data_IF_363965009016
#
_entry.id   IF_363965009016
#
_cell.length_a   1.000
_cell.length_b   1.000
_cell.length_c   1.000
_cell.angle_alpha   90.00
_cell.angle_beta   90.00
_cell.angle_gamma   90.00
#
_symmetry.space_group_name_H-M   'P 1'
#
loop_
_entity.id
_entity.type
_entity.pdbx_description
1 polymer ?
#
# COMPACT_ATOMS: atom_id res chain seq x y z
N UNK A 1 7.91 32.52 4.61
CA UNK A 1 8.93 33.52 4.89
C UNK A 1 9.65 34.43 2.84
N UNK A 2 9.96 34.77 2.47
CA UNK A 2 10.58 34.67 0.77
C UNK A 2 11.22 34.16 0.83
N UNK A 3 11.82 33.33 -0.59
CA UNK A 3 12.51 32.78 -0.76
C UNK A 3 13.20 32.64 -2.45
N UNK A 4 13.78 32.51 -2.99
CA UNK A 4 14.69 32.81 -4.43
C UNK A 4 13.82 31.61 -5.65
N UNK A 5 14.32 30.50 -5.12
CA UNK A 5 13.26 29.91 -6.16
C UNK A 5 12.44 28.21 -5.26
N UNK A 6 11.65 27.40 -5.52
CA UNK A 6 11.12 26.37 -5.12
C UNK A 6 11.91 25.24 -5.82
N UNK A 7 12.43 24.50 -5.17
CA UNK A 7 13.37 22.87 -6.23
C UNK A 7 12.57 21.90 -6.11
N UNK A 8 11.75 22.16 -4.80
CA UNK A 8 11.06 20.46 -4.96
C UNK A 8 9.72 20.25 -3.50
N UNK A 9 9.30 19.25 -2.84
CA UNK A 9 9.15 19.08 -2.15
C UNK A 9 9.67 17.63 -1.03
N UNK A 10 9.73 17.37 -0.40
CA UNK A 10 9.62 16.26 0.60
C UNK A 10 8.27 15.73 1.31
N UNK A 11 8.07 14.39 1.59
CA UNK A 11 7.06 13.67 2.26
C UNK A 11 8.00 12.67 3.31
N UNK A 12 8.05 12.45 4.40
CA UNK A 12 8.73 11.61 5.57
C UNK A 12 7.85 10.60 5.60
N UNK A 13 6.53 11.09 5.44
CA UNK A 13 5.24 10.17 5.88
C UNK A 13 4.76 8.93 5.34
N UNK A 14 5.58 8.31 3.59
CA UNK A 14 6.13 7.72 2.51
C UNK A 14 6.91 6.69 3.42
N UNK A 15 6.74 5.44 2.78
CA UNK A 15 8.21 4.16 2.91
C UNK A 15 7.99 3.83 1.65
N UNK A 16 9.15 4.23 0.60
CA UNK A 16 10.33 4.86 1.02
C UNK A 16 9.64 6.31 0.63
N UNK A 17 10.67 7.26 1.88
CA UNK A 17 10.60 8.53 1.83
C UNK A 17 10.09 9.75 0.11
N UNK A 18 9.09 10.35 0.09
CA UNK A 18 8.91 10.29 -1.23
C UNK A 18 9.52 12.17 -1.15
N UNK A 19 10.79 12.05 -2.41
CA UNK A 19 11.72 13.19 -2.84
C UNK A 19 11.91 13.53 -3.90
N UNK A 20 10.74 14.78 -4.53
CA UNK A 20 10.66 15.35 -5.96
C UNK A 20 11.17 16.41 -5.82
N UNK A 21 12.02 16.59 -6.31
CA UNK A 21 12.90 18.17 -6.81
C UNK A 21 13.43 17.84 -8.09
N UNK A 22 13.47 19.48 -8.92
CA UNK A 22 14.40 19.11 -10.14
C UNK A 22 15.82 19.23 -9.90
N UNK A 23 16.29 17.95 -10.31
CA UNK A 23 18.02 17.52 -10.49
C UNK A 23 19.35 18.51 -10.75
N UNK A 24 18.49 19.27 -12.47
CA UNK A 24 19.24 20.33 -12.87
C UNK A 24 19.46 21.53 -11.98
N UNK A 25 18.22 22.02 -11.76
CA UNK A 25 18.29 23.43 -10.84
C UNK A 25 18.68 22.96 -9.31
N UNK A 26 18.76 21.88 -8.63
CA UNK A 26 19.77 21.55 -7.53
C UNK A 26 20.56 21.28 -7.74
N UNK A 27 21.75 21.15 -8.79
CA UNK A 27 22.75 21.49 -9.51
C UNK A 27 23.35 22.36 -9.44
N UNK A 28 22.72 23.08 -10.30
CA UNK A 28 22.87 24.28 -10.46
C UNK A 28 23.05 24.97 -9.35
N UNK A 29 22.43 25.39 -8.46
CA UNK A 29 22.83 25.90 -7.10
C UNK A 29 23.53 25.66 -6.23
N UNK A 30 23.54 24.39 -6.26
CA UNK A 30 24.89 23.76 -5.30
C UNK A 30 26.03 23.99 -6.12
N UNK A 31 26.68 24.18 -7.36
CA UNK A 31 27.81 24.82 -8.37
C UNK A 31 28.03 26.61 -8.02
N UNK A 32 26.96 27.20 -7.53
CA UNK A 32 26.94 28.39 -7.51
C UNK A 32 27.32 28.23 -6.08
N UNK A 33 27.72 27.47 -4.94
CA UNK A 33 27.93 27.64 -3.79
C UNK A 33 26.83 27.49 -2.55
N UNK A 34 25.40 27.33 -3.05
CA UNK A 34 24.73 26.73 -2.15
C UNK A 34 25.00 25.98 -1.06
N UNK A 35 24.95 26.38 0.22
CA UNK A 35 25.12 25.73 1.41
C UNK A 35 24.06 24.70 1.93
N UNK A 36 23.67 23.12 1.34
CA UNK A 36 22.46 22.90 1.83
C UNK A 36 23.00 22.29 3.85
N UNK A 37 21.74 22.37 4.06
CA UNK A 37 21.55 22.05 5.25
C UNK A 37 21.25 20.13 5.67
N UNK A 38 22.18 19.77 7.06
CA UNK A 38 22.05 18.47 6.82
C UNK A 38 21.24 17.30 6.66
N UNK A 39 20.03 18.08 6.52
CA UNK A 39 18.83 16.77 6.35
C UNK A 39 18.80 16.91 4.75
N UNK A 40 18.72 17.96 3.70
CA UNK A 40 18.93 18.40 2.67
C UNK A 40 20.33 17.86 1.87
N UNK A 41 21.66 18.07 2.58
CA UNK A 41 22.52 17.39 2.21
C UNK A 41 22.59 15.59 2.00
N UNK A 42 21.66 15.29 3.10
CA UNK A 42 21.11 13.86 3.12
C UNK A 42 20.70 13.57 1.66
N UNK A 43 19.42 14.19 1.41
CA UNK A 43 18.66 13.89 0.30
C UNK A 43 19.51 14.07 -0.70
N UNK A 44 19.80 15.05 -1.08
CA UNK A 44 20.89 15.68 -2.90
C UNK A 44 21.68 14.45 -3.08
N UNK A 45 22.79 14.07 -1.37
CA UNK A 45 23.15 13.18 -1.68
C UNK A 45 22.76 11.50 -2.06
N UNK A 46 21.19 11.35 -1.65
CA UNK A 46 20.35 10.03 -1.76
C UNK A 46 20.40 10.15 -2.92
N UNK A 47 20.06 11.24 -4.36
CA UNK A 47 18.98 11.22 -5.40
C UNK A 47 20.70 11.79 -6.65
N UNK A 48 22.14 11.61 -5.56
CA UNK A 48 23.15 11.86 -6.44
C UNK A 48 23.40 13.15 -7.11
N UNK A 49 22.92 14.33 -6.69
CA UNK A 49 23.48 15.53 -6.88
C UNK A 49 24.60 15.65 -6.54
N UNK A 50 24.79 15.56 -5.59
CA UNK A 50 26.42 15.33 -4.47
C UNK A 50 27.75 15.21 -5.12
N UNK A 51 27.09 14.05 -5.82
CA UNK A 51 28.22 12.94 -6.86
C UNK A 51 27.85 13.16 -8.11
N UNK A 52 26.84 14.18 -8.80
CA UNK A 52 27.22 14.85 -10.00
C UNK A 52 28.56 15.92 -9.69
N UNK A 53 28.04 17.07 -8.70
CA UNK A 53 29.06 17.91 -8.59
C UNK A 53 30.57 17.41 -8.00
N UNK A 54 30.63 16.58 -7.68
CA UNK A 54 32.29 16.00 -7.39
C UNK A 54 32.91 15.37 -8.59
N UNK A 55 31.59 14.69 -9.54
CA UNK A 55 32.20 14.04 -10.58
C UNK A 55 33.01 15.51 -11.93
N UNK A 56 31.60 16.03 -11.83
CA UNK A 56 31.90 17.60 -12.77
C UNK A 56 32.96 18.39 -11.88
N UNK A 57 33.56 18.66 -10.51
CA UNK A 57 34.71 19.31 -10.15
C UNK A 57 36.24 18.35 -10.45
N UNK A 58 35.86 16.78 -11.02
CA UNK A 58 37.32 16.36 -11.47
C UNK A 58 37.01 16.67 -12.61
N UNK A 59 36.33 16.92 -13.92
CA UNK A 59 36.36 17.27 -14.99
C UNK A 59 36.46 18.98 -15.10
N UNK A 60 35.99 20.04 -14.18
CA UNK A 60 36.63 21.04 -14.43
C UNK A 60 38.19 21.33 -13.80
N UNK A 61 38.75 19.94 -13.70
CA UNK A 61 40.03 20.37 -12.82
C UNK A 61 41.04 19.62 -13.61
N UNK A 62 40.31 18.87 -15.33
CA UNK A 62 41.43 18.24 -15.96
C UNK A 62 41.63 17.13 -15.54
N UNK A 63 41.10 15.80 -14.57
CA UNK A 63 41.16 14.75 -13.77
C UNK A 63 40.74 13.69 -14.44
N UNK A 64 39.13 14.22 -15.18
CA UNK A 64 38.42 13.18 -15.47
C UNK A 64 38.10 13.70 -16.81
N UNK A 65 37.49 13.22 -17.77
CA UNK A 65 36.72 13.36 -19.18
C UNK A 65 35.53 13.60 -18.93
N UNK A 66 34.68 14.07 -19.57
CA UNK A 66 33.23 14.46 -19.06
C UNK A 66 32.20 12.55 -19.49
N UNK A 67 32.67 12.54 -20.52
CA UNK A 67 32.22 11.20 -20.60
C UNK A 67 32.26 9.68 -19.95
N UNK A 68 33.61 9.80 -18.86
CA UNK A 68 34.17 8.88 -17.78
C UNK A 68 33.05 9.13 -16.24
N UNK A 69 32.55 10.91 -16.12
CA UNK A 69 32.13 11.54 -15.49
C UNK A 69 30.52 11.01 -15.65
N UNK A 70 30.23 10.92 -16.55
CA UNK A 70 28.47 10.61 -17.29
C UNK A 70 28.27 9.03 -16.65
N UNK A 71 29.41 8.52 -17.17
CA UNK A 71 29.20 6.91 -16.95
C UNK A 71 29.42 6.39 -15.49
N UNK A 72 29.95 6.81 -14.77
CA UNK A 72 30.11 6.69 -13.38
C UNK A 72 28.96 7.06 -12.50
N UNK A 73 28.17 8.20 -13.01
CA UNK A 73 27.12 8.97 -12.80
C UNK A 73 25.76 7.89 -12.79
N UNK A 74 25.92 7.64 -14.05
CA UNK A 74 24.94 6.96 -14.76
C UNK A 74 24.62 5.00 -13.83
N UNK A 75 25.78 4.40 -13.90
CA UNK A 75 25.71 3.55 -12.76
C UNK A 75 25.10 3.26 -11.54
N UNK A 76 25.81 4.43 -10.96
CA UNK A 76 25.75 5.07 -9.63
C UNK A 76 24.08 4.99 -9.43
N UNK A 77 23.57 5.72 -10.31
CA UNK A 77 21.96 6.12 -10.01
C UNK A 77 21.30 4.50 -10.17
N UNK A 78 21.55 3.83 -11.32
CA UNK A 78 21.02 2.50 -11.58
C UNK A 78 21.02 1.53 -10.05
N UNK A 79 22.17 1.40 -10.27
CA UNK A 79 22.65 0.71 -8.41
C UNK A 79 21.66 1.31 -7.47
N UNK A 80 21.40 2.37 -7.15
CA UNK A 80 20.80 3.34 -6.45
C UNK A 80 19.23 3.22 -6.55
N UNK A 81 18.92 3.35 -7.40
CA UNK A 81 17.25 2.83 -8.18
C UNK A 81 17.04 1.67 -8.02
N UNK A 82 17.91 0.91 -8.14
CA UNK A 82 17.90 -1.08 -8.13
C UNK A 82 17.51 -1.07 -6.67
N UNK A 83 18.62 -0.38 -5.67
CA UNK A 83 17.81 -1.04 -4.34
C UNK A 83 17.38 -0.03 -3.70
N UNK A 84 16.30 1.39 -4.17
CA UNK A 84 15.40 1.78 -4.04
C UNK A 84 14.05 0.66 -4.58
N UNK A 85 13.88 0.47 -5.42
CA UNK A 85 12.93 -0.57 -6.13
C UNK A 85 12.66 -2.06 -5.29
N UNK A 86 13.66 -2.37 -5.14
CA UNK A 86 13.96 -3.59 -4.47
C UNK A 86 13.46 -3.99 -2.54
N UNK A 87 13.41 -2.33 -2.25
CA UNK A 87 13.20 -2.46 -1.22
C UNK A 87 11.50 -1.76 -1.24
N UNK A 88 11.28 -1.59 -2.07
CA UNK A 88 9.59 -0.92 -2.50
C UNK A 88 8.67 -2.62 -2.89
N UNK A 89 9.57 -3.27 -3.84
CA UNK A 89 8.80 -4.21 -4.07
C UNK A 89 8.32 -5.48 -2.22
N UNK A 90 10.01 -5.81 -1.64
CA UNK A 90 10.25 -6.35 -0.78
C UNK A 90 8.91 -5.33 0.45
N UNK A 91 8.75 -4.29 0.06
CA UNK A 91 7.54 -3.57 1.27
C UNK A 91 5.67 -3.85 0.51
N UNK A 92 5.92 -4.26 -0.59
CA UNK A 92 4.64 -4.65 -1.38
C UNK A 92 4.51 -5.88 -0.86
N UNK A 93 5.33 -6.81 -1.22
CA UNK A 93 5.17 -8.07 -0.63
C UNK A 93 4.84 -8.76 0.91
N UNK A 94 5.87 -8.01 1.53
CA UNK A 94 5.18 -7.52 3.27
C UNK A 94 3.87 -7.33 3.99
N UNK A 95 3.64 -6.61 2.60
CA UNK A 95 2.07 -5.79 2.75
C UNK A 95 0.96 -6.77 1.98
N UNK A 96 1.19 -7.67 1.19
CA UNK A 96 0.59 -8.73 0.91
C UNK A 96 0.28 -10.21 1.51
N UNK A 97 1.25 -10.32 2.39
CA UNK A 97 1.28 -11.64 2.95
C UNK A 97 0.82 -10.64 4.08
N UNK A 98 1.01 -10.00 4.94
CA UNK A 98 0.31 -9.32 6.36
C UNK A 98 -1.40 -9.30 6.09
N UNK A 99 -1.50 -8.91 4.61
CA UNK A 99 -3.35 -8.67 4.40
C UNK A 99 -3.65 -10.18 4.46
N UNK A 100 -2.73 -11.22 3.17
CA UNK A 100 -3.57 -12.60 3.22
C UNK A 100 -3.57 -13.46 4.64
N UNK A 101 -2.72 -13.17 5.68
CA UNK A 101 -2.39 -13.47 7.15
C UNK A 101 -3.91 -12.77 7.81
N UNK A 102 -3.63 -11.92 7.67
CA UNK A 102 -5.51 -10.91 8.26
C UNK A 102 -6.47 -11.71 7.85
N UNK A 103 -6.86 -12.05 6.63
CA UNK A 103 -7.91 -12.22 6.09
C UNK A 103 -8.31 -13.91 6.22
N UNK A 104 -7.10 -14.72 6.13
CA UNK A 104 -6.89 -16.13 6.94
C UNK A 104 -7.47 -16.14 7.98
N UNK A 105 -7.09 -15.44 9.14
CA UNK A 105 -7.30 -14.99 10.12
C UNK A 105 -8.73 -14.69 10.71
N UNK A 106 -8.90 -13.70 9.89
CA UNK A 106 -10.86 -13.60 9.89
C UNK A 106 -11.49 -14.21 9.52
N UNK A 107 -11.33 -15.26 8.45
CA UNK A 107 -12.03 -16.34 8.06
C UNK A 107 -12.17 -17.40 8.68
N UNK A 108 -11.08 -18.14 9.69
CA UNK A 108 -11.14 -18.86 10.55
C UNK A 108 -12.14 -18.14 11.83
N UNK A 109 -11.72 -16.91 12.23
CA UNK A 109 -12.83 -16.50 13.49
C UNK A 109 -13.93 -16.59 13.21
N UNK A 110 -14.66 -16.44 11.64
CA UNK A 110 -16.12 -16.06 11.10
C UNK A 110 -16.48 -17.84 11.10
N UNK A 111 -15.79 -18.20 10.78
CA UNK A 111 -16.37 -20.16 10.34
C UNK A 111 -16.41 -20.78 11.81
N UNK A 112 -15.28 -20.33 12.36
CA UNK A 112 -15.72 -20.47 14.28
C UNK A 112 -16.60 -20.13 14.88
N UNK A 113 -17.11 -18.43 14.83
CA UNK A 113 -18.48 -17.97 15.26
C UNK A 113 -19.72 -18.56 14.18
N UNK A 114 -19.51 -18.91 13.16
CA UNK A 114 -21.23 -19.26 12.27
C UNK A 114 -21.19 -20.82 13.09
N UNK A 115 -20.41 -21.66 13.38
CA UNK A 115 -20.34 -23.24 13.78
C UNK A 115 -20.95 -23.07 15.37
N UNK A 116 -20.34 -21.76 15.74
CA UNK A 116 -20.66 -21.77 17.64
C UNK A 116 -22.18 -21.41 17.62
N UNK A 117 -22.72 -20.63 16.73
CA UNK A 117 -23.61 -19.87 16.22
C UNK A 117 -25.10 -21.14 16.16
N UNK A 118 -24.58 -21.82 14.81
CA UNK A 118 -25.06 -22.96 14.31
C UNK A 118 -25.76 -23.84 15.74
N UNK A 119 -24.66 -24.59 16.45
CA UNK A 119 -24.74 -25.06 17.05
C UNK A 119 -25.70 -24.49 18.58
N UNK A 120 -25.20 -23.67 18.91
CA UNK A 120 -26.05 -22.47 19.74
C UNK A 120 -28.01 -22.80 19.32
N UNK A 121 -28.24 -22.62 17.78
CA UNK A 121 -29.62 -22.73 17.12
C UNK A 121 -29.84 -24.17 17.25
N UNK A 122 -28.97 -25.18 17.24
CA UNK A 122 -29.44 -26.42 16.98
C UNK A 122 -29.92 -26.73 18.64
N UNK A 123 -29.63 -26.59 19.59
CA UNK A 123 -29.40 -26.80 20.89
C UNK A 123 -31.13 -25.77 21.50
N UNK A 124 -30.77 -24.89 20.98
CA UNK A 124 -32.46 -24.06 21.14
C UNK A 124 -33.81 -24.41 20.45
N UNK A 125 -33.03 -25.19 19.27
CA UNK A 125 -34.30 -25.61 18.72
C UNK A 125 -34.46 -26.89 19.19
N UNK A 126 -33.90 -28.02 19.58
CA UNK A 126 -34.02 -29.44 20.34
C UNK A 126 -34.52 -28.96 21.79
N UNK A 127 -33.63 -27.49 22.14
CA UNK A 127 -34.85 -27.47 23.88
C UNK A 127 -36.56 -26.78 23.56
N UNK A 128 -36.45 -26.35 22.57
CA UNK A 128 -37.78 -26.17 22.21
C UNK A 128 -39.01 -27.28 21.56
N UNK A 129 -38.26 -27.96 21.29
CA UNK A 129 -38.85 -29.26 20.98
C UNK A 129 -39.59 -30.20 21.93
N UNK A 130 -41.36 -29.74 22.98
CA UNK A 130 -41.70 -30.63 23.79
C UNK A 130 -41.36 -32.10 23.10
N UNK A 131 -41.17 -33.06 24.38
CA UNK A 131 -41.25 -34.81 24.07
C UNK A 131 -42.92 -35.07 22.96
N UNK A 132 -42.97 -36.02 21.94
CA UNK A 132 -43.86 -36.60 21.52
C UNK A 132 -45.28 -37.34 22.47
N UNK A 133 -46.48 -36.37 22.89
CA UNK A 133 -47.25 -36.93 23.29
C UNK A 133 -47.87 -38.07 22.41
N UNK A 134 -47.69 -39.40 22.50
CA UNK A 134 -48.69 -39.89 21.53
C UNK A 134 -50.13 -39.78 22.21
N UNK A 135 -50.98 -39.47 20.73
CA UNK A 135 -52.23 -40.10 20.37
C UNK A 135 -52.60 -39.63 19.15
N UNK A 136 -53.27 -40.33 18.11
CA UNK A 136 -54.18 -40.39 16.89
C UNK A 136 -55.47 -39.35 16.39
N UNK A 137 -55.54 -39.12 15.17
CA UNK A 137 -56.75 -39.04 15.11
C UNK A 137 -57.52 -37.86 15.16
N UNK A 138 -58.17 -36.93 13.89
CA UNK A 138 -59.42 -36.72 13.36
C UNK A 138 -59.15 -35.27 12.95
N UNK A 139 -58.97 -35.51 11.24
CA UNK A 139 -60.02 -35.28 9.93
C UNK A 139 -60.49 -34.26 10.30
N UNK A 140 -60.92 -33.67 8.98
CA UNK A 140 -61.54 -32.38 8.14
C UNK A 140 -60.60 -31.41 7.66
N UNK A 141 -60.24 -31.60 6.37
CA UNK A 141 -61.51 -30.77 4.94
C UNK A 141 -61.42 -29.65 4.98
N UNK A 142 -61.25 -28.88 4.17
CA UNK A 142 -61.54 -28.87 2.35
C UNK A 142 -60.73 -27.73 2.42
N UNK A 143 -60.34 -28.16 0.72
CA UNK A 143 -60.17 -27.36 -0.58
C UNK A 143 -60.83 -26.18 -0.46
N UNK A 144 -60.33 -24.99 -1.68
CA UNK A 144 -59.95 -24.74 -2.44
C UNK A 144 -59.33 -23.76 -2.75
N UNK A 145 -58.68 -23.42 -3.68
CA UNK A 145 -58.16 -22.32 -4.73
C UNK A 145 -59.20 -21.06 -5.01
N UNK A 146 -59.08 -19.86 -5.40
CA UNK A 146 -58.38 -19.21 -6.53
C UNK A 146 -57.77 -17.84 -6.91
N UNK A 147 -56.65 -17.73 -7.05
CA UNK A 147 -56.39 -16.46 -7.33
C UNK A 147 -56.94 -15.90 -9.18
N UNK A 148 -57.30 -14.63 -8.67
CA UNK A 148 -57.69 -13.69 -9.99
C UNK A 148 -57.68 -12.25 -10.36
N UNK A 149 -56.83 -11.37 -10.85
CA UNK A 149 -57.19 -10.60 -11.34
C UNK A 149 -58.33 -8.85 -11.19
N UNK A 150 -57.61 -7.99 -11.08
CA UNK A 150 -57.43 -6.83 -12.00
C UNK A 150 -58.58 -6.69 -12.81
N UNK A 151 -58.96 -5.66 -12.99
CA UNK A 151 -59.66 -4.76 -13.78
C UNK A 151 -60.17 -3.33 -13.24
N UNK A 152 -59.71 -2.39 -14.03
CA UNK A 152 -59.80 -0.67 -14.22
C UNK A 152 -61.30 -0.80 -14.13
N UNK A 153 -61.60 0.51 -13.52
CA UNK A 153 -62.96 2.00 -13.81
C UNK A 153 -61.94 3.13 -13.12
#
# INVERSE_FOLDING_TARGET
GRFIEKLGTYNPNTNPATINYDGDRAFYWVMNGAQPTETVRAMLAYRGVLLRRHLQLGVTKGALTQEVADQRYNQWLEEKNAKIDAKKVGLVDTKAEARAAALAAETKVKEARAAALAKKQADALAAATPAPAAEEATEGSTETAETSAEAAA
#
